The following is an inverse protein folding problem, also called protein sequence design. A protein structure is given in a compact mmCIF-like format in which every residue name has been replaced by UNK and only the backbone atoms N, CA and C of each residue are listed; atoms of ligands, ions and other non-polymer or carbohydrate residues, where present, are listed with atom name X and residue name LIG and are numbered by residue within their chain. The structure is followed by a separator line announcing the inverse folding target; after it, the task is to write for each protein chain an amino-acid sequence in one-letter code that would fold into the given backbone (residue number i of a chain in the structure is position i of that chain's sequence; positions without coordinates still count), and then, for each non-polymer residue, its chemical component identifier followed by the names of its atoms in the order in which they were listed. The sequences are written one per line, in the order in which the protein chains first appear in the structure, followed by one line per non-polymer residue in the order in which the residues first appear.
data_IF_935995114642
#
_entry.id   IF_935995114642
#
_cell.length_a   1.000
_cell.length_b   1.000
_cell.length_c   1.000
_cell.angle_alpha   90.00
_cell.angle_beta   90.00
_cell.angle_gamma   90.00
#
_symmetry.space_group_name_H-M   'P 1'
#
loop_
_entity.id
_entity.type
_entity.pdbx_description
1 polymer ?
#
# COMPACT_ATOMS: atom_id res chain seq x y z
N UNK A 1 23.76 10.78 -7.87
CA UNK A 1 22.87 11.54 -7.61
C UNK A 1 22.18 11.39 -6.07
N UNK A 2 21.88 10.12 -5.97
CA UNK A 2 20.90 10.07 -3.86
C UNK A 2 22.15 10.96 -3.75
N UNK A 3 22.77 10.69 -3.17
CA UNK A 3 23.60 11.04 -2.10
C UNK A 3 23.42 13.14 -2.20
N UNK A 4 23.01 13.62 -3.37
CA UNK A 4 22.57 15.05 -3.20
C UNK A 4 21.00 15.22 -3.52
N UNK A 5 20.41 14.60 -2.72
CA UNK A 5 19.07 15.11 -2.84
C UNK A 5 18.65 15.64 -1.43
N UNK A 6 17.83 16.70 -1.98
CA UNK A 6 17.21 17.59 -0.75
C UNK A 6 16.03 16.85 0.01
N UNK A 7 15.43 17.58 1.26
CA UNK A 7 14.23 16.95 1.85
C UNK A 7 15.04 16.19 2.86
N UNK A 8 13.67 15.31 2.85
CA UNK A 8 13.54 14.48 3.96
C UNK A 8 14.56 13.33 3.22
N UNK A 9 15.94 13.10 4.18
CA UNK A 9 17.04 11.83 3.89
C UNK A 9 17.36 11.42 5.01
N UNK A 10 17.98 10.47 4.81
CA UNK A 10 18.72 9.50 5.60
C UNK A 10 20.41 9.29 5.55
N UNK A 11 20.88 10.34 4.73
CA UNK A 11 22.39 10.81 4.31
C UNK A 11 22.71 9.67 3.68
N UNK A 12 22.46 9.09 2.73
CA UNK A 12 23.12 7.90 2.11
C UNK A 12 24.88 8.79 1.38
N UNK A 13 25.75 8.17 1.98
CA UNK A 13 26.98 8.99 1.44
C UNK A 13 27.70 8.12 -0.02
N UNK A 14 28.04 8.34 -0.81
CA UNK A 14 28.62 8.09 -2.24
C UNK A 14 29.55 6.89 -2.00
N UNK A 15 28.89 5.62 -2.81
CA UNK A 15 30.26 4.53 -2.19
C UNK A 15 29.43 3.64 -1.03
N UNK A 16 28.90 4.16 -0.32
CA UNK A 16 28.17 3.35 0.67
C UNK A 16 26.96 1.94 0.00
N UNK A 17 27.15 1.39 0.28
CA UNK A 17 26.28 -0.16 0.33
C UNK A 17 25.24 -0.43 1.55
N UNK A 18 23.78 -0.63 1.01
CA UNK A 18 22.93 -0.92 1.79
C UNK A 18 21.98 -2.02 1.32
N UNK A 19 21.58 -2.95 1.88
CA UNK A 19 20.43 -3.47 1.63
C UNK A 19 19.13 -3.13 0.59
N UNK A 20 18.37 -3.73 -0.17
CA UNK A 20 17.24 -3.57 -0.68
C UNK A 20 16.17 -3.41 0.59
N UNK A 21 16.32 -4.31 1.58
CA UNK A 21 15.14 -4.14 2.99
C UNK A 21 15.79 -3.05 3.61
N UNK A 22 16.89 -2.38 4.11
CA UNK A 22 17.09 -1.40 4.91
C UNK A 22 16.57 0.13 3.62
N UNK A 23 16.86 0.12 2.52
CA UNK A 23 16.60 0.86 1.59
C UNK A 23 15.04 1.46 1.90
N UNK A 24 14.32 0.18 1.70
CA UNK A 24 12.60 -0.05 1.92
C UNK A 24 12.49 0.79 3.13
N UNK A 25 12.91 -0.02 4.32
CA UNK A 25 12.65 0.82 5.30
C UNK A 25 12.92 2.82 5.82
N UNK A 26 13.85 2.85 4.99
CA UNK A 26 14.51 4.50 4.67
C UNK A 26 13.08 5.29 4.20
N UNK A 27 12.67 4.38 2.51
CA UNK A 27 11.37 5.13 2.17
C UNK A 27 10.50 4.91 3.04
N UNK A 28 9.79 3.89 3.85
CA UNK A 28 8.62 3.54 3.85
C UNK A 28 8.54 4.40 5.49
N UNK A 29 9.52 4.35 6.41
CA UNK A 29 9.38 4.91 7.90
C UNK A 29 9.79 6.63 7.59
N UNK A 30 11.28 6.78 7.16
CA UNK A 30 11.62 8.27 6.70
C UNK A 30 11.53 9.03 5.98
N UNK A 31 10.23 8.21 5.01
CA UNK A 31 10.42 8.91 3.58
C UNK A 31 11.38 9.63 2.94
N UNK A 32 13.07 9.08 2.85
CA UNK A 32 14.17 9.17 2.45
C UNK A 32 13.58 9.30 0.73
N UNK A 33 14.25 10.77 0.86
CA UNK A 33 14.36 10.97 -0.86
C UNK A 33 16.25 10.40 -1.61
N UNK A 34 17.06 10.29 -0.55
CA UNK A 34 18.11 9.93 -0.97
C UNK A 34 17.56 8.19 -1.68
N UNK A 35 16.97 7.24 -0.57
CA UNK A 35 16.93 6.41 -0.58
C UNK A 35 15.86 5.43 -1.68
N UNK A 36 14.87 6.60 -1.96
CA UNK A 36 14.22 6.46 -2.92
C UNK A 36 14.58 6.56 -4.28
N UNK A 37 15.71 7.59 -4.66
CA UNK A 37 16.55 7.71 -5.35
C UNK A 37 17.79 6.34 -6.22
N UNK A 38 18.19 6.02 -4.95
CA UNK A 38 18.90 5.13 -4.89
C UNK A 38 18.50 3.99 -5.38
N UNK A 39 16.60 3.42 -4.90
CA UNK A 39 16.74 2.55 -5.52
C UNK A 39 16.02 2.41 -6.90
N UNK A 40 15.75 4.02 -7.25
CA UNK A 40 15.59 3.91 -8.80
C UNK A 40 16.45 3.58 -9.98
N UNK A 41 17.58 4.18 -8.85
CA UNK A 41 18.96 3.93 -10.07
C UNK A 41 19.38 2.42 -10.05
N UNK A 42 19.04 1.65 -8.78
CA UNK A 42 19.31 -0.05 -9.19
C UNK A 42 18.74 -0.33 -9.32
N UNK A 43 17.16 -0.14 -9.85
CA UNK A 43 16.32 -1.10 -10.49
C UNK A 43 16.11 -0.97 -12.01
N UNK A 44 16.73 0.56 -12.28
CA UNK A 44 16.40 1.29 -13.99
C UNK A 44 17.59 1.76 -14.69
N UNK A 45 18.46 1.73 -13.65
CA UNK A 45 19.68 2.63 -14.22
C UNK A 45 20.03 3.58 -14.38
N UNK A 46 18.74 4.76 -14.10
CA UNK A 46 18.70 6.16 -13.61
C UNK A 46 17.23 6.44 -13.13
N UNK A 47 17.10 7.45 -12.63
CA UNK A 47 15.43 8.30 -11.98
C UNK A 47 15.27 8.51 -13.10
N UNK A 48 15.53 8.60 -14.19
CA UNK A 48 14.66 9.20 -15.53
C UNK A 48 13.66 7.91 -15.79
N UNK A 49 14.58 6.70 -15.81
CA UNK A 49 14.22 5.52 -16.68
C UNK A 49 13.26 4.75 -15.37
N UNK A 50 13.24 5.48 -14.52
CA UNK A 50 12.47 4.45 -13.21
C UNK A 50 11.33 5.31 -13.19
N UNK A 51 10.98 6.57 -13.69
CA UNK A 51 9.92 7.41 -13.86
C UNK A 51 9.08 7.06 -14.81
N UNK A 52 9.57 6.90 -15.56
CA UNK A 52 9.05 6.40 -17.33
C UNK A 52 8.66 4.86 -17.10
N UNK A 53 8.88 3.87 -16.19
CA UNK A 53 8.51 2.92 -15.36
C UNK A 53 7.18 3.09 -14.50
N UNK A 54 7.58 4.28 -13.62
CA UNK A 54 6.10 4.44 -12.68
C UNK A 54 5.26 5.37 -13.76
N UNK A 55 5.47 5.83 -14.66
CA UNK A 55 4.02 6.33 -15.28
C UNK A 55 3.48 5.17 -16.72
N UNK A 56 4.28 4.24 -16.50
CA UNK A 56 3.34 3.08 -17.42
C UNK A 56 3.11 1.97 -16.18
N UNK A 57 3.30 1.92 -15.20
CA UNK A 57 2.64 1.47 -14.37
C UNK A 57 1.30 2.05 -13.86
N UNK A 58 1.10 3.29 -13.09
CA UNK A 58 0.23 4.40 -13.41
C UNK A 58 -0.74 3.86 -14.26
N UNK A 59 -0.44 4.11 -15.37
CA UNK A 59 -1.18 3.24 -17.02
C UNK A 59 -1.64 2.65 -17.03
N UNK A 60 -0.95 1.39 -15.97
CA UNK A 60 -1.65 0.09 -16.08
C UNK A 60 -2.67 -0.30 -15.20
N UNK A 61 -2.57 0.59 -14.15
CA UNK A 61 -3.26 0.87 -13.25
C UNK A 61 -5.32 1.80 -13.53
N UNK A 62 -4.96 2.63 -13.93
CA UNK A 62 -5.88 3.12 -14.91
C UNK A 62 -5.83 4.96 -13.96
N UNK A 63 -4.88 4.94 -13.43
CA UNK A 63 -4.69 6.05 -12.77
C UNK A 63 -4.61 7.44 -14.29
N UNK A 64 -5.82 8.47 -14.47
CA UNK A 64 -6.03 8.75 -15.07
C UNK A 64 -5.11 10.26 -14.88
N UNK A 65 -5.26 10.60 -13.94
CA UNK A 65 -4.92 12.19 -12.87
C UNK A 65 -3.42 11.86 -12.71
N UNK A 66 -2.74 11.11 -13.27
CA UNK A 66 -1.67 11.33 -12.48
C UNK A 66 -0.41 11.23 -13.82
N UNK A 67 0.67 11.90 -13.15
CA UNK A 67 2.13 12.23 -14.37
C UNK A 67 2.92 12.35 -13.38
N UNK A 68 4.07 10.83 -12.87
CA UNK A 68 5.84 11.14 -12.10
C UNK A 68 6.55 11.79 -12.86
N UNK A 69 7.10 12.67 -12.58
CA UNK A 69 8.23 13.37 -13.00
C UNK A 69 9.68 12.95 -12.15
N UNK A 70 9.23 13.03 -11.11
CA UNK A 70 10.56 12.61 -10.19
C UNK A 70 10.14 11.28 -8.78
N UNK A 71 10.77 10.45 -8.51
CA UNK A 71 10.35 9.21 -7.80
C UNK A 71 10.34 9.07 -6.16
N UNK A 72 10.25 10.89 -5.69
CA UNK A 72 10.44 10.59 -4.65
C UNK A 72 9.05 11.90 -3.89
N UNK A 73 8.51 12.31 -5.20
CA UNK A 73 7.59 13.44 -4.65
C UNK A 73 7.85 14.91 -4.65
N UNK A 74 9.15 15.18 -5.13
CA UNK A 74 9.61 16.53 -4.47
C UNK A 74 8.87 17.30 -5.48
N UNK A 75 8.12 18.83 -5.20
CA UNK A 75 7.35 19.65 -5.98
C UNK A 75 7.93 20.05 -6.96
N UNK A 76 7.69 19.50 -8.61
CA UNK A 76 8.19 19.87 -9.89
C UNK A 76 6.61 20.01 -10.66
N UNK A 77 7.06 21.00 -11.65
CA UNK A 77 6.10 21.39 -12.64
C UNK A 77 5.37 19.92 -13.50
N UNK A 78 3.86 19.17 -13.42
CA UNK A 78 3.01 18.68 -14.16
C UNK A 78 3.45 17.17 -13.50
N UNK A 79 4.25 17.59 -12.08
CA UNK A 79 4.31 15.95 -11.15
C UNK A 79 2.65 16.10 -10.67
N UNK A 80 1.66 15.01 -11.08
CA UNK A 80 0.38 15.31 -10.14
C UNK A 80 -0.18 13.95 -10.32
N UNK A 81 -1.44 14.09 -9.19
CA UNK A 81 -1.81 12.95 -8.83
C UNK A 81 -3.40 13.18 -8.21
N UNK A 82 -4.02 12.00 -8.39
CA UNK A 82 -5.76 12.45 -7.45
C UNK A 82 -5.40 11.83 -6.26
N UNK A 83 -6.78 11.62 -5.47
CA UNK A 83 -7.10 10.75 -4.87
C UNK A 83 -7.23 9.41 -4.70
N UNK A 84 -8.00 9.70 -6.21
CA UNK A 84 -8.71 8.25 -6.35
C UNK A 84 -7.14 7.03 -7.19
N UNK A 85 -6.22 8.22 -7.79
CA UNK A 85 -5.49 7.53 -8.11
C UNK A 85 -4.35 7.21 -7.33
N UNK A 86 -4.27 7.92 -6.09
CA UNK A 86 -3.33 7.01 -5.19
C UNK A 86 -4.59 5.79 -4.52
N UNK A 87 -5.35 5.88 -4.35
CA UNK A 87 -5.72 4.88 -3.40
C UNK A 87 -5.75 3.82 -4.83
N UNK A 88 -6.02 3.93 -5.81
CA UNK A 88 -6.10 2.47 -6.74
C UNK A 88 -4.29 1.94 -6.61
N UNK A 89 -3.30 2.98 -6.66
CA UNK A 89 -2.11 2.69 -6.29
C UNK A 89 -1.75 1.92 -4.97
N UNK A 90 -2.38 2.37 -4.30
CA UNK A 90 -2.15 1.81 -2.80
C UNK A 90 -3.12 0.43 -2.68
N UNK A 91 -4.34 0.21 -2.97
CA UNK A 91 -4.88 -0.78 -3.31
C UNK A 91 -3.88 -1.83 -3.70
N UNK A 92 -3.19 -1.77 -5.34
CA UNK A 92 -2.45 -2.64 -6.15
C UNK A 92 -1.49 -2.75 -5.07
N UNK A 93 -0.70 -2.00 -3.88
CA UNK A 93 0.53 -2.17 -3.35
C UNK A 93 0.08 -3.37 -2.55
N UNK A 94 -1.22 -3.14 -1.63
CA UNK A 94 -1.29 -3.53 -0.25
C UNK A 94 -1.91 -5.46 -0.98
N UNK A 95 -2.74 -5.27 -1.70
CA UNK A 95 -2.90 -6.52 -1.97
C UNK A 95 -2.26 -7.80 -2.78
N UNK A 96 -1.25 -6.72 -3.85
CA UNK A 96 -0.24 -7.93 -4.59
C UNK A 96 1.02 -7.91 -3.43
N UNK A 97 1.33 -6.72 -2.49
CA UNK A 97 2.20 -6.91 -1.85
C UNK A 97 2.32 -6.54 -0.07
N UNK A 98 1.35 -7.30 0.49
CA UNK A 98 0.96 -7.33 1.75
C UNK A 98 2.11 -7.39 2.55
N UNK A 99 3.33 -7.59 2.14
CA UNK A 99 4.36 -7.40 2.98
C UNK A 99 5.15 -5.96 3.07
N UNK A 100 4.48 -5.15 2.56
CA UNK A 100 4.63 -4.19 2.57
C UNK A 100 4.54 -3.53 3.88
N UNK A 101 3.46 -3.86 4.42
CA UNK A 101 2.84 -3.49 6.13
C UNK A 101 3.86 -3.88 6.84
N UNK A 102 4.93 -4.94 6.76
CA UNK A 102 6.17 -5.38 7.67
C UNK A 102 7.07 -3.97 7.91
N UNK A 103 6.82 -3.14 6.82
CA UNK A 103 7.80 -1.77 6.93
C UNK A 103 6.59 -0.63 7.16
N UNK A 104 5.83 -0.64 6.68
CA UNK A 104 4.65 0.79 6.83
C UNK A 104 4.59 1.08 8.61
N UNK A 105 4.25 0.18 9.16
CA UNK A 105 4.07 -0.30 10.28
C UNK A 105 4.92 -0.03 11.37
N UNK A 106 6.06 0.21 11.22
CA UNK A 106 7.66 0.35 12.03
C UNK A 106 7.06 2.11 12.29
N UNK A 107 7.15 2.06 13.76
CA UNK A 107 7.69 3.63 14.26
C UNK A 107 8.58 3.76 14.37
N UNK A 108 9.84 3.06 15.08
CA UNK A 108 10.95 3.68 15.13
C UNK A 108 12.36 2.19 14.67
N UNK A 109 12.82 2.40 13.42
CA UNK A 109 14.07 1.57 14.00
C UNK A 109 15.84 2.13 13.77
N UNK A 110 16.72 1.18 14.07
CA UNK A 110 18.00 1.96 13.29
C UNK A 110 18.65 1.48 12.25
N UNK A 111 19.32 2.05 11.33
CA UNK A 111 20.02 1.49 10.58
C UNK A 111 21.21 1.86 11.20
N UNK A 112 22.43 1.12 10.04
CA UNK A 112 23.63 1.05 9.86
C UNK A 112 24.05 2.03 8.79
N UNK A 113 24.86 2.91 8.57
CA UNK A 113 25.74 3.28 7.45
C UNK A 113 27.27 2.76 8.27
N UNK A 114 27.70 2.00 7.09
CA UNK A 114 28.57 1.43 6.27
C UNK A 114 29.50 2.04 5.66
N UNK A 115 30.39 3.26 5.37
CA UNK A 115 31.11 3.73 4.68
C UNK A 115 32.61 3.62 5.24
N UNK A 116 33.32 4.50 4.38
CA UNK A 116 35.01 4.78 4.11
C UNK A 116 35.02 4.93 5.50
N UNK A 117 34.40 5.53 6.09
CA UNK A 117 34.76 6.19 7.41
C UNK A 117 34.51 5.51 8.73
N UNK A 118 33.96 4.53 8.31
CA UNK A 118 33.44 3.76 9.70
C UNK A 118 31.88 3.15 9.42
N UNK A 119 31.46 2.61 10.63
CA UNK A 119 29.96 2.56 10.57
C UNK A 119 29.69 3.41 11.92
N UNK A 120 28.16 4.06 11.43
CA UNK A 120 27.47 5.15 12.31
C UNK A 120 26.13 4.27 12.12
N UNK A 121 25.38 4.59 13.23
CA UNK A 121 23.95 4.65 13.16
C UNK A 121 23.01 5.81 13.08
N UNK A 122 21.98 5.37 12.66
CA UNK A 122 20.94 6.04 12.27
C UNK A 122 19.36 6.13 12.32
N UNK A 123 18.55 6.59 13.37
CA UNK A 123 17.46 6.82 13.71
C UNK A 123 16.72 6.97 12.79
N UNK A 124 15.32 5.77 12.53
CA UNK A 124 14.24 5.97 11.76
C UNK A 124 13.29 6.65 12.39
N UNK A 125 12.03 7.63 12.20
CA UNK A 125 11.03 7.83 12.89
C UNK A 125 9.79 8.14 11.81
N UNK A 126 8.91 7.25 11.94
CA UNK A 126 7.56 7.38 11.13
C UNK A 126 7.10 8.37 11.14
N UNK A 127 6.96 9.20 9.87
CA UNK A 127 6.06 10.23 9.31
C UNK A 127 4.43 9.72 9.73
N UNK A 128 4.41 8.40 9.60
CA UNK A 128 2.74 8.55 9.13
C UNK A 128 2.15 7.92 11.05
N UNK A 129 1.86 9.08 11.87
CA UNK A 129 1.14 8.91 13.41
C UNK A 129 0.09 8.06 13.39
N UNK A 130 -0.66 8.15 12.34
CA UNK A 130 -1.97 6.68 12.40
C UNK A 130 -1.54 5.65 13.01
N UNK A 131 -0.30 5.12 12.85
CA UNK A 131 0.02 3.63 13.38
C UNK A 131 0.18 3.78 14.91
N UNK A 132 0.23 5.08 15.36
CA UNK A 132 -0.06 5.24 17.08
C UNK A 132 -1.04 5.47 17.93
N UNK A 133 -1.99 6.60 16.25
CA UNK A 133 -3.07 6.94 17.39
C UNK A 133 -4.66 6.24 16.78
N UNK A 134 -4.65 5.36 15.84
CA UNK A 134 -5.53 4.57 15.00
C UNK A 134 -5.26 3.33 15.45
N UNK A 135 -6.06 2.71 15.86
CA UNK A 135 -6.08 1.36 16.62
C UNK A 135 -5.83 0.00 15.21
N UNK A 136 -6.54 0.28 14.02
CA UNK A 136 -6.53 -0.30 12.82
C UNK A 136 -5.76 -0.12 12.37
N UNK A 137 -5.27 0.78 12.07
CA UNK A 137 -3.95 1.56 11.23
C UNK A 137 -2.61 0.25 10.52
N UNK A 138 -2.94 -0.07 9.45
CA UNK A 138 -1.89 -0.88 9.18
C UNK A 138 -0.66 0.32 8.28
N UNK A 139 -0.71 1.39 8.25
CA UNK A 139 0.20 2.45 7.37
C UNK A 139 -0.75 2.82 6.31
N UNK A 140 -0.40 3.88 5.07
CA UNK A 140 0.64 3.35 4.62
C UNK A 140 1.71 4.33 4.16
N UNK A 141 1.56 5.68 3.56
CA UNK A 141 2.98 6.63 3.53
C UNK A 141 1.66 8.70 3.48
N UNK A 142 2.77 8.85 4.01
CA UNK A 142 2.67 10.22 3.96
C UNK A 142 3.41 11.09 2.87
N UNK A 143 2.70 12.18 3.10
CA UNK A 143 3.87 13.10 2.09
C UNK A 143 3.08 14.69 2.25
N UNK A 144 4.51 15.75 2.13
CA UNK A 144 4.41 17.14 2.54
C UNK A 144 5.27 18.01 1.93
N UNK A 145 4.51 18.46 1.34
CA UNK A 145 5.61 19.70 0.29
C UNK A 145 4.99 21.30 0.38
N UNK A 146 5.75 22.08 0.45
CA UNK A 146 4.68 23.16 0.00
C UNK A 146 3.69 23.48 -0.89
N UNK A 147 3.91 22.84 -2.11
CA UNK A 147 2.57 22.84 -3.04
C UNK A 147 0.93 21.47 -2.35
N UNK A 148 1.61 20.34 -2.56
CA UNK A 148 1.22 19.69 -2.12
C UNK A 148 0.17 19.43 -0.86
N UNK A 149 0.97 20.45 0.15
CA UNK A 149 0.90 20.32 1.52
C UNK A 149 0.82 19.10 2.21
N UNK A 150 -0.24 18.87 2.99
CA UNK A 150 -0.63 17.39 3.91
C UNK A 150 -1.10 16.17 3.18
N UNK A 151 -0.49 15.24 2.94
CA UNK A 151 -0.78 14.09 2.28
C UNK A 151 -1.17 13.02 3.01
N UNK A 152 -1.69 12.33 3.23
CA UNK A 152 -1.88 10.66 3.31
C UNK A 152 -2.60 9.35 2.57
N UNK A 153 -2.10 8.55 2.48
CA UNK A 153 -2.88 7.12 2.18
C UNK A 153 -2.65 6.64 3.71
N UNK A 154 -3.92 6.35 4.08
CA UNK A 154 -3.98 5.79 5.24
C UNK A 154 -4.84 4.39 4.52
N UNK A 155 -4.00 2.77 5.28
CA UNK A 155 -4.59 2.27 5.30
C UNK A 155 -5.04 0.98 6.75
N UNK A 156 -6.30 0.61 7.07
CA UNK A 156 -6.68 0.06 7.83
C UNK A 156 -7.23 -1.48 8.22
N UNK A 157 -7.17 -2.26 8.58
CA UNK A 157 -7.89 -3.53 8.88
C UNK A 157 -8.66 -4.16 10.46
N UNK A 158 -9.80 -3.98 10.35
CA UNK A 158 -10.66 -4.48 11.04
C UNK A 158 -11.85 -5.49 10.42
N UNK A 159 -11.79 -6.53 11.60
CA UNK A 159 -12.95 -7.28 11.26
C UNK A 159 -12.70 -8.37 10.21
N UNK A 160 -11.70 -8.46 9.47
CA UNK A 160 -11.39 -8.91 7.72
C UNK A 160 -11.52 -7.67 6.68
N UNK A 161 -12.08 -6.79 7.25
CA UNK A 161 -12.59 -5.65 6.39
C UNK A 161 -10.77 -4.84 5.81
N UNK A 162 -10.44 -4.48 4.83
CA UNK A 162 -9.34 -3.46 4.52
C UNK A 162 -9.84 -2.27 3.69
N UNK A 163 -9.38 -1.43 4.13
CA UNK A 163 -9.68 0.24 3.63
C UNK A 163 -8.70 0.79 3.56
N UNK A 164 -8.81 1.73 2.45
CA UNK A 164 -7.71 2.82 2.21
C UNK A 164 -8.40 3.76 2.04
N UNK A 165 -7.98 5.21 3.17
CA UNK A 165 -8.47 6.59 2.69
C UNK A 165 -7.01 7.19 2.46
N UNK A 166 -7.36 8.39 1.47
CA UNK A 166 -6.48 9.28 0.91
C UNK A 166 -7.01 10.69 1.12
N UNK A 167 -5.98 11.12 1.93
CA UNK A 167 -6.08 13.17 1.74
C UNK A 167 -5.27 13.28 1.11
N UNK A 168 -5.34 14.72 0.36
CA UNK A 168 -4.60 15.45 -0.03
C UNK A 168 -4.85 16.91 0.49
N UNK A 169 -3.79 17.85 0.23
CA UNK A 169 -4.17 19.00 0.04
C UNK A 169 -4.19 18.97 1.84
N UNK A 170 -4.52 18.41 2.28
CA UNK A 170 -5.12 19.02 4.01
C UNK A 170 -4.24 20.18 4.85
N UNK A 171 -4.75 21.11 5.07
CA UNK A 171 -4.19 22.64 5.82
C UNK A 171 -2.90 22.44 6.67
N UNK A 172 -3.02 21.40 7.97
CA UNK A 172 -1.83 21.15 8.87
C UNK A 172 -1.63 19.46 8.70
N UNK A 173 -1.14 19.24 9.30
CA UNK A 173 -0.52 17.54 9.59
C UNK A 173 -1.71 16.96 10.72
N UNK A 174 -2.80 17.75 11.57
CA UNK A 174 -3.39 17.03 12.37
C UNK A 174 -4.66 16.88 11.78
N UNK A 175 -4.91 17.55 10.66
CA UNK A 175 -6.15 17.83 10.03
C UNK A 175 -6.02 16.49 9.26
N UNK A 176 -5.30 16.20 8.55
CA UNK A 176 -4.81 15.09 7.48
C UNK A 176 -5.05 13.77 8.28
N UNK A 177 -4.73 13.69 9.63
CA UNK A 177 -4.86 12.63 10.40
C UNK A 177 -6.23 12.11 10.79
N UNK A 178 -7.15 13.57 11.01
CA UNK A 178 -8.22 13.49 11.58
C UNK A 178 -9.39 12.94 10.63
N UNK A 179 -9.21 13.67 9.57
CA UNK A 179 -9.56 13.45 8.22
C UNK A 179 -9.50 12.08 7.85
N UNK A 180 -8.45 11.49 7.68
CA UNK A 180 -8.33 10.21 7.64
C UNK A 180 -9.08 8.74 8.53
N UNK A 181 -8.98 9.38 9.47
CA UNK A 181 -9.62 9.00 10.72
C UNK A 181 -11.25 8.51 10.74
N UNK A 182 -11.43 9.59 10.46
CA UNK A 182 -12.91 9.54 10.41
C UNK A 182 -13.65 9.20 8.78
N UNK A 183 -12.62 8.71 8.02
CA UNK A 183 -12.94 8.65 7.18
C UNK A 183 -13.40 6.39 7.01
N UNK A 184 -12.01 6.16 7.80
CA UNK A 184 -12.13 4.75 7.77
C UNK A 184 -13.02 4.39 8.82
N UNK A 185 -13.05 5.16 10.12
CA UNK A 185 -14.43 4.86 10.87
C UNK A 185 -15.79 4.62 9.94
N UNK A 186 -16.35 6.65 9.21
CA UNK A 186 -16.90 5.47 8.26
C UNK A 186 -17.30 4.46 7.35
N UNK A 187 -16.36 4.23 6.78
CA UNK A 187 -16.21 3.31 6.29
C UNK A 187 -16.27 1.81 7.06
N UNK A 188 -15.76 1.58 8.04
CA UNK A 188 -16.38 0.49 8.54
C UNK A 188 -17.76 0.51 9.40
N UNK A 189 -18.15 1.26 9.45
CA UNK A 189 -19.39 1.66 9.77
C UNK A 189 -20.36 1.33 8.70
N UNK A 190 -20.75 1.35 7.83
CA UNK A 190 -21.35 1.00 6.47
C UNK A 190 -20.67 0.07 5.96
N UNK A 191 -19.34 -0.56 5.93
CA UNK A 191 -19.14 -2.06 4.89
C UNK A 191 -19.27 -3.20 5.88
N UNK A 192 -19.83 -3.87 5.26
CA UNK A 192 -20.32 -5.22 6.23
C UNK A 192 -20.13 -6.61 5.40
N UNK A 193 -19.09 -7.23 6.19
CA UNK A 193 -18.35 -8.76 5.55
C UNK A 193 -19.29 -9.66 5.44
N UNK A 194 -19.24 -10.13 4.85
CA UNK A 194 -20.15 -12.01 4.66
C UNK A 194 -18.94 -12.88 3.92
N UNK A 195 -19.14 -14.21 4.90
CA UNK A 195 -18.03 -14.63 4.73
C UNK A 195 -18.86 -16.34 4.99
N UNK A 196 -18.86 -17.32 3.65
CA UNK A 196 -19.51 -18.41 3.76
C UNK A 196 -18.83 -19.55 4.39
N UNK A 197 -19.39 -19.67 5.72
CA UNK A 197 -19.12 -20.75 6.24
C UNK A 197 -19.81 -22.10 6.36
N UNK A 198 -20.61 -21.97 5.71
CA UNK A 198 -21.56 -23.47 5.15
C UNK A 198 -21.79 -23.30 3.81
N UNK A 199 -21.20 -23.31 3.19
CA UNK A 199 -21.07 -23.41 1.46
C UNK A 199 -22.09 -25.07 1.26
N UNK A 200 -23.21 -25.52 0.08
CA UNK A 200 -24.18 -26.33 0.12
C UNK A 200 -23.13 -27.44 -0.06
N UNK A 201 -23.35 -28.57 0.27
CA UNK A 201 -22.77 -30.19 0.57
C UNK A 201 -22.67 -30.35 -1.19
N UNK A 202 -21.60 -30.77 -2.05
CA UNK A 202 -21.18 -31.00 -2.63
C UNK A 202 -21.28 -32.53 -3.31
N UNK A 203 -21.96 -32.78 -4.78
CA UNK A 203 -22.73 -34.11 -4.92
C UNK A 203 -21.38 -35.14 -5.71
N UNK A 204 -21.04 -36.15 -5.69
CA UNK A 204 -20.35 -36.80 -6.31
C UNK A 204 -20.93 -36.62 -7.48
N UNK A 205 -19.84 -36.68 -8.58
CA UNK A 205 -20.03 -36.78 -9.69
C UNK A 205 -19.70 -38.01 -10.62
N UNK A 206 -21.11 -38.67 -11.63
CA UNK A 206 -20.60 -39.80 -12.66
C UNK A 206 -19.26 -39.28 -13.30
N UNK A 207 -18.27 -40.35 -13.79
CA UNK A 207 -17.34 -40.47 -14.57
C UNK A 207 -17.64 -41.28 -15.78
N UNK A 208 -17.85 -40.73 -17.28
CA UNK A 208 -17.62 -41.73 -18.40
C UNK A 208 -16.65 -41.41 -18.75
N UNK A 209 -16.23 -43.09 -19.50
CA UNK A 209 -15.08 -43.32 -20.01
C UNK A 209 -13.68 -43.00 -19.01
N UNK A 210 -13.98 -42.81 -17.85
CA UNK A 210 -12.49 -42.97 -16.84
C UNK A 210 -12.08 -44.11 -16.02
N UNK A 211 -11.05 -44.17 -15.19
CA UNK A 211 -10.68 -45.68 -14.43
C UNK A 211 -11.92 -45.54 -12.97
N UNK A 212 -11.92 -44.54 -12.97
CA UNK A 212 -13.13 -44.38 -11.67
C UNK A 212 -14.42 -43.81 -12.45
N UNK A 213 -15.30 -44.59 -11.37
CA UNK A 213 -16.52 -44.38 -12.25
C UNK A 213 -17.12 -43.09 -11.33
N UNK A 214 -16.59 -42.68 -10.43
CA UNK A 214 -16.91 -40.96 -9.38
C UNK A 214 -15.64 -40.65 -9.13
N UNK A 215 -16.12 -39.09 -9.27
CA UNK A 215 -15.09 -37.98 -8.95
C UNK A 215 -15.80 -37.34 -7.42
N UNK A 216 -15.39 -37.06 -6.26
CA UNK A 216 -15.25 -35.66 -5.33
C UNK A 216 -15.43 -34.22 -6.30
N UNK A 217 -16.10 -33.54 -5.87
CA UNK A 217 -16.19 -32.11 -5.59
C UNK A 217 -15.39 -31.67 -4.37
N UNK A 218 -14.55 -30.60 -4.75
CA UNK A 218 -13.85 -29.78 -3.68
C UNK A 218 -14.41 -28.08 -4.04
N UNK A 219 -14.52 -27.15 -3.38
CA UNK A 219 -14.65 -25.79 -3.20
C UNK A 219 -13.28 -25.32 -3.26
N UNK A 220 -12.99 -24.49 -4.16
CA UNK A 220 -11.59 -24.09 -4.66
C UNK A 220 -11.45 -22.62 -3.24
N UNK A 221 -11.85 -22.32 -2.72
CA UNK A 221 -11.81 -21.41 -1.71
C UNK A 221 -13.78 -20.65 -1.25
N UNK A 222 -13.20 -19.95 0.08
CA UNK A 222 -14.17 -19.83 0.82
C UNK A 222 -15.15 -18.00 -0.21
N UNK A 223 -16.01 -18.16 -0.31
CA UNK A 223 -17.32 -16.91 -0.69
C UNK A 223 -16.83 -16.11 0.27
N UNK A 224 -16.80 -15.08 -0.37
CA UNK A 224 -16.81 -13.63 0.74
C UNK A 224 -17.17 -12.29 -0.33
N UNK A 225 -18.39 -12.05 0.52
CA UNK A 225 -18.98 -10.64 0.05
C UNK A 225 -19.12 -9.49 0.72
N UNK A 226 -18.90 -8.75 0.49
CA UNK A 226 -18.46 -7.06 0.62
C UNK A 226 -19.52 -6.04 0.50
N UNK A 227 -20.99 -6.04 1.24
CA UNK A 227 -21.59 -5.03 1.45
C UNK A 227 -21.40 -3.46 1.83
N UNK A 228 -21.97 -2.96 0.88
CA UNK A 228 -21.55 -1.26 1.56
C UNK A 228 -23.15 -1.00 0.88
N UNK A 229 -24.27 -1.22 0.96
CA UNK A 229 -25.62 -0.98 0.69
C UNK A 229 -26.30 -1.15 1.94
N UNK A 230 -25.75 -1.95 3.24
CA UNK A 230 -26.87 -1.77 4.35
C UNK A 230 -27.51 -3.13 4.08
N UNK A 231 -27.59 -4.28 3.25
CA UNK A 231 -28.45 -5.12 3.20
C UNK A 231 -28.44 -5.92 4.05
N UNK A 232 -29.59 -6.91 4.74
CA UNK A 232 -29.88 -8.13 5.54
C UNK A 232 -28.94 -9.00 4.69
N UNK A 233 -27.79 -9.49 5.39
CA UNK A 233 -26.60 -10.26 4.71
C UNK A 233 -27.26 -12.11 5.46
N UNK A 234 -28.65 -12.10 6.15
CA UNK A 234 -29.24 -13.28 6.56
C UNK A 234 -29.91 -13.48 5.15
N UNK A 235 -30.09 -12.74 4.68
CA UNK A 235 -31.14 -12.93 3.03
C UNK A 235 -30.78 -13.71 2.17
N UNK A 236 -28.99 -13.96 2.07
CA UNK A 236 -28.43 -14.09 1.26
C UNK A 236 -29.04 -15.79 0.81
N UNK A 237 -29.32 -16.08 -0.47
CA UNK A 237 -29.41 -17.28 -0.99
C UNK A 237 -28.70 -18.14 -1.91
N UNK A 238 -28.40 -19.01 -1.84
CA UNK A 238 -27.19 -19.97 -2.18
C UNK A 238 -27.72 -21.34 -3.04
N UNK A 239 -27.30 -21.17 -4.27
CA UNK A 239 -28.21 -22.11 -5.76
C UNK A 239 -26.62 -22.65 -6.22
N UNK A 240 -26.40 -24.00 -5.46
CA UNK A 240 -25.33 -24.44 -6.39
C UNK A 240 -25.94 -25.22 -7.43
N UNK A 241 -25.03 -24.87 -8.57
CA UNK A 241 -25.72 -25.46 -10.26
C UNK A 241 -23.87 -25.70 -10.52
N UNK A 242 -24.28 -26.86 -10.87
CA UNK A 242 -23.36 -27.81 -11.75
C UNK A 242 -23.33 -27.67 -12.93
N UNK A 243 -22.13 -28.01 -14.12
CA UNK A 243 -21.94 -27.72 -15.13
C UNK A 243 -22.90 -28.83 -16.19
#
# INVERSE_FOLDING_TARGET
HAASMGGSQVFLEPGETQTVDTLIKCISVASANDACVAMAEFIAGSEDAFVAQMNERAAGLGMKDTNFVNCCGLDVDNHMTSAYDVALMSRELITKYPQIHNYSTIWMENITHVTKKGSSEFGLTNTNKLIKQYAYATGLKTGSTGLAKYCVSATAEKDNIKLIAVIMAAPDYKVRFADASALLDYGFSVCQLYQDTTPPALPELSVRGGTDKKVSLSYEGTFSYLDIAGNDLNLIEKKLSLP
#
